data_IF_291072986134
#
_entry.id   IF_291072986134
#
_cell.length_a   1.000
_cell.length_b   1.000
_cell.length_c   1.000
_cell.angle_alpha   90.00
_cell.angle_beta   90.00
_cell.angle_gamma   90.00
#
_symmetry.space_group_name_H-M   'P 1'
#
loop_
_entity.id
_entity.type
_entity.pdbx_description
1 polymer ?
#
# COMPACT_ATOMS: atom_id res chain seq x y z
N UNK A 1 9.12 -14.43 1.96
CA UNK A 1 8.53 -15.56 2.48
C UNK A 1 6.93 -14.97 1.90
N UNK A 2 6.52 -16.02 0.83
CA UNK A 2 5.49 -15.93 0.13
C UNK A 2 4.22 -16.95 0.70
N UNK A 3 3.24 -16.58 1.50
CA UNK A 3 2.65 -16.93 2.42
C UNK A 3 1.25 -17.19 1.46
N UNK A 4 0.75 -18.43 0.57
CA UNK A 4 -0.47 -19.35 0.71
C UNK A 4 -1.36 -19.45 2.03
N UNK A 5 -2.31 -19.37 1.45
CA UNK A 5 -3.38 -19.81 2.43
C UNK A 5 -3.32 -21.34 2.71
N UNK A 6 -2.78 -21.91 3.30
CA UNK A 6 -2.48 -23.56 3.81
C UNK A 6 -3.90 -24.26 4.09
N UNK A 7 -4.84 -23.26 3.89
CA UNK A 7 -6.15 -24.48 4.98
C UNK A 7 -7.66 -23.66 3.90
N UNK A 8 -7.28 -23.09 2.68
CA UNK A 8 -8.46 -22.33 1.60
C UNK A 8 -7.76 -23.31 0.18
N UNK A 9 -9.05 -23.31 -0.85
CA UNK A 9 -8.97 -23.35 -2.25
C UNK A 9 -8.15 -22.50 -3.24
N UNK A 10 -7.22 -22.03 -2.32
CA UNK A 10 -6.19 -20.76 -2.69
C UNK A 10 -5.04 -21.34 -4.27
N UNK A 11 -5.36 -21.09 -5.02
CA UNK A 11 -4.53 -21.61 -6.17
C UNK A 11 -3.05 -22.03 -5.34
N UNK A 12 -2.45 -23.69 -6.44
CA UNK A 12 -0.80 -23.46 -6.04
C UNK A 12 -0.32 -22.15 -6.18
N UNK A 13 1.09 -21.72 -5.86
CA UNK A 13 2.15 -20.65 -6.19
C UNK A 13 2.65 -21.02 -7.01
N UNK A 14 2.38 -19.78 -8.17
CA UNK A 14 3.10 -20.25 -9.29
C UNK A 14 4.62 -20.40 -9.23
N UNK A 15 5.36 -21.22 -10.52
CA UNK A 15 6.58 -21.73 -9.87
C UNK A 15 7.54 -20.28 -10.42
N UNK A 16 7.08 -19.05 -10.74
CA UNK A 16 8.18 -17.76 -10.51
C UNK A 16 8.14 -17.72 -8.99
N UNK A 17 7.05 -17.99 -8.53
CA UNK A 17 6.81 -17.19 -6.86
C UNK A 17 7.29 -18.43 -5.64
N UNK A 18 7.28 -19.04 -6.34
CA UNK A 18 8.17 -20.78 -5.20
C UNK A 18 9.89 -19.82 -4.74
N UNK A 19 9.91 -20.13 -3.77
CA UNK A 19 11.08 -20.43 -2.39
C UNK A 19 12.12 -20.40 -3.26
N UNK A 20 13.10 -19.54 -3.10
CA UNK A 20 14.85 -19.73 -4.45
C UNK A 20 14.31 -19.15 -5.46
N UNK A 21 12.80 -19.07 -6.71
CA UNK A 21 12.88 -18.32 -7.48
C UNK A 21 12.84 -17.13 -7.69
N UNK A 22 12.29 -16.65 -7.08
CA UNK A 22 11.62 -14.90 -6.97
C UNK A 22 12.87 -13.88 -6.05
N UNK A 23 13.50 -13.27 -7.12
CA UNK A 23 14.50 -12.37 -6.79
C UNK A 23 13.56 -11.14 -7.06
N UNK A 24 13.16 -10.24 -5.74
CA UNK A 24 12.17 -9.09 -5.89
C UNK A 24 13.62 -8.15 -5.67
N UNK A 25 13.01 -6.93 -6.91
CA UNK A 25 13.36 -5.97 -6.11
C UNK A 25 12.18 -4.39 -6.06
N UNK A 26 12.11 -3.76 -4.97
CA UNK A 26 11.52 -2.96 -4.53
C UNK A 26 11.79 -1.67 -4.58
N UNK A 27 11.08 -1.15 -5.88
CA UNK A 27 10.92 0.96 -5.76
C UNK A 27 10.20 1.68 -6.05
N UNK A 28 10.55 1.96 -4.66
CA UNK A 28 9.62 3.56 -3.95
C UNK A 28 9.99 4.74 -4.76
N UNK A 29 8.86 5.35 -5.74
CA UNK A 29 9.24 5.96 -6.44
C UNK A 29 7.70 6.56 -7.04
N UNK A 30 7.92 7.96 -7.52
CA UNK A 30 6.54 8.53 -8.41
C UNK A 30 5.83 9.17 -7.58
N UNK A 31 4.80 9.96 -8.05
CA UNK A 31 3.85 11.07 -7.24
C UNK A 31 3.88 10.49 -6.02
N UNK A 32 3.05 9.36 -5.70
CA UNK A 32 2.56 8.84 -4.35
C UNK A 32 3.51 8.73 -3.65
N UNK A 33 4.59 8.15 -3.53
CA UNK A 33 5.81 7.92 -2.86
C UNK A 33 6.52 9.33 -2.34
N UNK A 34 6.57 9.99 -3.51
CA UNK A 34 6.97 11.50 -3.44
C UNK A 34 5.84 12.20 -2.20
N UNK A 35 4.87 12.57 -2.40
CA UNK A 35 3.91 13.08 -1.37
C UNK A 35 3.78 12.08 -0.45
N UNK A 36 3.77 10.94 -0.36
CA UNK A 36 4.28 10.24 1.06
C UNK A 36 5.18 10.62 2.07
N UNK A 37 6.53 11.22 0.99
CA UNK A 37 7.97 11.22 1.85
C UNK A 37 7.70 12.58 2.25
N UNK A 38 7.84 13.76 1.77
CA UNK A 38 7.42 14.98 2.18
C UNK A 38 6.29 15.40 3.59
N UNK A 39 5.56 14.56 3.42
CA UNK A 39 4.31 14.22 4.55
C UNK A 39 5.13 13.34 5.86
N UNK A 40 6.08 12.53 5.44
CA UNK A 40 6.04 11.58 6.23
C UNK A 40 7.71 12.13 6.97
N UNK A 41 8.10 13.33 7.68
CA UNK A 41 9.49 13.08 8.15
C UNK A 41 10.38 12.77 7.41
N UNK A 42 10.47 12.53 6.43
CA UNK A 42 11.53 11.98 5.26
C UNK A 42 12.23 13.18 4.72
N UNK A 43 11.39 14.77 4.95
CA UNK A 43 11.90 15.57 5.00
C UNK A 43 13.20 16.51 6.44
N UNK A 44 13.25 15.73 7.12
CA UNK A 44 14.52 15.36 8.33
C UNK A 44 15.70 14.71 7.26
N UNK A 45 15.66 13.80 6.67
CA UNK A 45 16.36 12.59 5.84
C UNK A 45 17.01 13.00 4.74
N UNK A 46 16.31 13.77 4.09
CA UNK A 46 16.61 13.98 2.45
C UNK A 46 16.99 15.85 2.44
N UNK A 47 17.42 15.95 1.57
CA UNK A 47 17.47 17.15 0.87
C UNK A 47 16.07 17.51 -0.08
N UNK A 48 15.67 18.34 -0.30
CA UNK A 48 14.05 17.42 -1.11
C UNK A 48 14.85 19.10 -1.90
N UNK A 49 16.00 18.94 -2.33
CA UNK A 49 15.97 19.67 -4.01
C UNK A 49 15.22 20.00 -4.68
N UNK A 50 14.83 20.42 -5.46
CA UNK A 50 14.14 20.59 -6.97
C UNK A 50 14.98 19.46 -7.69
N UNK A 51 15.66 19.28 -8.07
CA UNK A 51 16.53 18.30 -8.76
C UNK A 51 16.09 16.69 -8.15
N UNK A 52 16.61 16.74 -6.70
CA UNK A 52 16.20 15.18 -5.99
C UNK A 52 14.48 15.08 -6.52
N UNK A 53 13.36 16.30 -5.94
CA UNK A 53 12.06 16.09 -6.27
C UNK A 53 11.58 15.55 -8.22
N UNK A 54 12.42 16.14 -9.24
CA UNK A 54 11.71 15.93 -10.41
C UNK A 54 12.38 14.58 -10.78
N UNK A 55 13.78 13.78 -10.11
CA UNK A 55 14.27 12.92 -10.32
C UNK A 55 13.49 11.47 -10.05
N UNK A 56 12.80 11.95 -8.63
CA UNK A 56 12.28 10.65 -7.87
C UNK A 56 10.83 10.57 -8.26
N UNK A 57 9.81 11.71 -8.87
CA UNK A 57 8.65 12.02 -9.76
C UNK A 57 9.15 11.05 -10.78
N UNK A 58 10.07 11.48 -11.65
CA UNK A 58 10.23 10.70 -13.10
C UNK A 58 11.01 9.49 -12.78
N UNK A 59 11.21 9.07 -11.95
CA UNK A 59 12.29 7.46 -11.85
C UNK A 59 11.38 6.36 -12.84
N UNK A 60 10.54 6.51 -12.22
CA UNK A 60 9.32 5.16 -12.98
C UNK A 60 9.25 5.28 -15.11
N UNK A 61 9.67 6.87 -15.11
CA UNK A 61 9.84 7.11 -16.74
C UNK A 61 11.46 6.50 -16.85
N UNK A 62 12.19 6.00 -15.95
CA UNK A 62 13.35 5.56 -16.25
C UNK A 62 12.89 3.71 -16.35
N UNK A 63 13.37 3.10 -17.48
CA UNK A 63 13.40 2.04 -18.33
C UNK A 63 14.02 0.86 -16.57
N UNK A 64 12.94 1.21 -15.63
CA UNK A 64 13.49 0.76 -14.31
C UNK A 64 13.45 -1.37 -14.79
N UNK A 65 12.53 -1.48 -15.19
CA UNK A 65 12.65 -2.93 -15.40
C UNK A 65 14.11 -3.70 -16.12
N UNK A 66 14.87 -2.98 -16.95
CA UNK A 66 16.04 -3.00 -17.89
C UNK A 66 16.93 -3.16 -16.40
N UNK A 67 17.15 -2.26 -15.53
CA UNK A 67 18.24 -1.71 -14.66
C UNK A 67 17.88 -3.03 -13.74
N UNK A 68 16.61 -3.44 -13.09
CA UNK A 68 16.43 -4.39 -12.47
C UNK A 68 16.52 -5.76 -13.20
N UNK A 69 16.49 -6.16 -14.24
CA UNK A 69 16.82 -7.40 -14.59
C UNK A 69 18.29 -7.42 -14.87
N UNK A 70 18.85 -6.35 -15.32
CA UNK A 70 20.53 -6.50 -15.48
C UNK A 70 20.78 -6.77 -14.15
N UNK A 71 20.29 -6.54 -12.53
CA UNK A 71 20.80 -6.45 -11.38
C UNK A 71 20.29 -8.53 -10.98
N UNK A 72 19.65 -8.95 -12.06
CA UNK A 72 19.62 -10.22 -11.72
C UNK A 72 18.14 -10.30 -11.14
N UNK A 73 16.92 -9.49 -10.92
CA UNK A 73 15.84 -9.64 -10.32
C UNK A 73 14.89 -9.94 -11.85
N UNK A 74 14.25 -10.94 -11.31
CA UNK A 74 12.73 -11.44 -12.39
C UNK A 74 11.51 -10.96 -12.20
N UNK A 75 10.93 -10.48 -10.66
CA UNK A 75 10.18 -9.19 -9.77
C UNK A 75 10.14 -8.02 -9.68
N UNK A 76 9.59 -6.88 -10.27
CA UNK A 76 9.58 -5.83 -9.33
C UNK A 76 8.33 -5.61 -8.60
N UNK A 77 8.68 -4.76 -7.57
CA UNK A 77 7.89 -3.75 -6.54
C UNK A 77 7.56 -2.59 -6.70
N UNK A 78 6.42 -1.92 -7.62
CA UNK A 78 6.17 -0.93 -7.66
C UNK A 78 4.92 -0.20 -6.89
N UNK A 79 5.18 1.27 -6.62
CA UNK A 79 4.23 1.88 -5.48
C UNK A 79 2.66 1.67 -6.11
N UNK A 80 1.62 1.21 -5.72
CA UNK A 80 0.54 1.44 -5.85
C UNK A 80 -0.43 2.30 -5.38
N UNK A 81 -0.51 2.32 -3.92
CA UNK A 81 -1.10 3.12 -3.15
C UNK A 81 -0.41 3.66 -1.75
N UNK A 82 -0.13 4.05 -0.84
CA UNK A 82 0.48 4.87 0.58
C UNK A 82 -0.98 5.59 0.99
N UNK A 83 -1.81 5.36 1.03
CA UNK A 83 -3.01 5.73 1.65
C UNK A 83 -3.44 7.05 1.03
N UNK A 84 -4.02 7.26 -0.35
CA UNK A 84 -4.55 8.70 -1.00
C UNK A 84 -5.83 7.89 -1.47
N UNK A 85 -6.78 9.11 -1.89
CA UNK A 85 -8.12 8.39 -2.48
C UNK A 85 -8.06 7.77 -3.88
N UNK A 86 -8.77 6.61 -4.49
CA UNK A 86 -8.85 6.15 -5.51
C UNK A 86 -8.50 7.45 -6.71
N UNK A 87 -9.15 8.55 -6.48
CA UNK A 87 -9.58 9.18 -7.56
C UNK A 87 -7.88 10.29 -7.21
N UNK A 88 -7.05 9.94 -6.38
CA UNK A 88 -5.53 10.93 -6.06
C UNK A 88 -4.81 10.12 -6.38
N UNK A 89 -4.70 8.89 -6.50
CA UNK A 89 -3.72 7.55 -6.80
C UNK A 89 -4.36 7.36 -7.86
N UNK A 90 -5.29 7.21 -8.89
CA UNK A 90 -5.42 7.25 -10.63
C UNK A 90 -4.29 7.70 -10.82
N UNK A 91 -3.75 9.49 -10.80
CA UNK A 91 -2.74 9.77 -11.68
C UNK A 91 -1.47 8.92 -11.41
N UNK A 92 -1.25 8.36 -10.52
CA UNK A 92 -0.05 7.61 -10.52
C UNK A 92 -0.03 6.11 -11.09
N UNK A 93 -1.37 5.93 -10.67
CA UNK A 93 -1.89 4.14 -11.35
C UNK A 93 -1.61 4.62 -12.81
N UNK A 94 -1.96 5.63 -13.58
CA UNK A 94 -1.67 5.44 -15.05
C UNK A 94 -0.14 5.36 -15.15
N UNK A 95 1.09 5.85 -14.68
CA UNK A 95 2.55 5.40 -14.32
C UNK A 95 2.73 4.06 -14.14
N UNK A 96 1.85 3.90 -13.42
CA UNK A 96 2.62 2.30 -12.81
C UNK A 96 1.64 1.13 -14.37
N UNK A 97 0.42 1.93 -14.71
CA UNK A 97 0.46 1.02 -15.58
C UNK A 97 1.30 0.88 -16.77
N UNK A 98 2.05 1.50 -17.21
CA UNK A 98 2.52 1.76 -18.40
C UNK A 98 4.00 1.02 -17.56
N UNK A 99 4.32 0.83 -16.49
CA UNK A 99 4.95 0.16 -16.20
C UNK A 99 5.08 -1.34 -15.69
N UNK A 100 3.77 -1.96 -15.95
CA UNK A 100 3.55 -2.97 -15.29
C UNK A 100 3.57 -3.78 -17.00
N UNK A 101 3.01 -2.87 -17.74
CA UNK A 101 3.17 -3.42 -19.43
C UNK A 101 4.52 -3.49 -19.99
N UNK A 102 5.74 -3.09 -19.47
CA UNK A 102 7.19 -2.83 -19.84
C UNK A 102 7.98 -3.97 -18.53
N UNK A 103 7.12 -4.75 -17.82
CA UNK A 103 7.22 -5.93 -16.86
C UNK A 103 7.36 -7.03 -17.88
N UNK A 104 6.19 -7.36 -17.69
CA UNK A 104 5.37 -8.01 -19.01
C UNK A 104 6.29 -8.43 -19.90
N UNK A 105 6.61 -7.34 -21.31
CA UNK A 105 7.10 -7.36 -22.04
C UNK A 105 8.60 -8.23 -22.18
N UNK A 106 9.44 -8.07 -20.95
CA UNK A 106 10.59 -8.35 -20.64
C UNK A 106 10.52 -9.67 -20.47
N UNK A 107 9.37 -10.84 -19.86
CA UNK A 107 8.95 -11.74 -19.13
C UNK A 107 9.24 -11.07 -17.57
N UNK A 108 9.40 -10.54 -17.16
CA UNK A 108 9.29 -10.28 -15.66
C UNK A 108 8.17 -10.13 -15.11
N UNK A 109 8.20 -10.70 -13.68
CA UNK A 109 6.79 -9.95 -12.60
C UNK A 109 6.53 -8.93 -12.62
N UNK A 110 5.65 -8.22 -11.95
CA UNK A 110 5.30 -7.23 -11.45
C UNK A 110 4.33 -6.99 -10.07
N UNK A 111 4.96 -7.15 -8.78
CA UNK A 111 4.03 -6.94 -7.53
C UNK A 111 3.61 -5.47 -7.06
N UNK A 112 3.05 -5.36 -6.42
CA UNK A 112 2.25 -3.36 -6.02
C UNK A 112 2.30 -3.72 -4.65
N UNK A 113 2.77 -2.39 -4.27
CA UNK A 113 2.90 -1.95 -2.84
C UNK A 113 1.64 -1.64 -2.76
N UNK A 114 1.14 -2.16 -0.82
CA UNK A 114 -0.36 -1.20 -1.04
C UNK A 114 -0.13 -0.88 0.82
N UNK A 115 -0.22 0.06 0.92
CA UNK A 115 -0.80 0.85 2.24
C UNK A 115 -1.85 0.14 3.05
N UNK A 116 -2.21 -0.66 3.80
CA UNK A 116 -3.17 -1.49 4.20
C UNK A 116 -4.00 -0.60 5.18
N UNK A 117 -3.34 -0.13 6.24
CA UNK A 117 -4.21 1.21 6.68
C UNK A 117 -4.12 2.47 6.86
N UNK A 118 -3.11 3.33 6.19
CA UNK A 118 -2.67 4.52 6.27
C UNK A 118 -3.82 5.49 5.41
N UNK A 119 -4.54 6.44 5.78
CA UNK A 119 -5.48 7.35 5.37
C UNK A 119 -4.54 9.18 5.19
N UNK A 120 -4.65 9.35 4.35
CA UNK A 120 -4.05 10.65 4.36
C UNK A 120 -5.46 11.70 4.38
N UNK A 121 -5.77 11.91 5.54
CA UNK A 121 -6.91 12.14 5.25
C UNK A 121 -7.57 13.45 5.53
N UNK A 122 -6.98 14.47 4.73
CA UNK A 122 -7.26 15.63 4.43
C UNK A 122 -8.17 15.44 3.24
N UNK A 123 -7.01 15.02 2.05
CA UNK A 123 -7.69 14.34 0.72
C UNK A 123 -8.64 13.61 0.65
N UNK A 124 -8.83 12.26 1.33
CA UNK A 124 -9.29 11.45 1.55
C UNK A 124 -10.48 11.60 2.09
N UNK A 125 -10.97 12.65 2.80
CA UNK A 125 -12.03 12.99 3.66
C UNK A 125 -12.63 14.11 2.65
N UNK A 126 -12.25 14.68 1.58
CA UNK A 126 -12.75 15.49 0.80
C UNK A 126 -12.98 14.56 0.19
N UNK A 127 -12.76 13.66 -1.02
CA UNK A 127 -12.58 12.22 -1.94
C UNK A 127 -13.93 11.26 -1.71
N UNK A 128 -13.75 10.84 -0.34
CA UNK A 128 -14.45 9.65 0.18
C UNK A 128 -14.84 10.20 1.85
N UNK A 129 -15.93 11.08 1.96
CA UNK A 129 -16.67 11.30 3.20
C UNK A 129 -16.40 10.47 4.41
N UNK A 130 -17.23 9.45 4.21
CA UNK A 130 -17.61 8.39 4.80
C UNK A 130 -16.16 7.41 5.50
N UNK A 131 -15.10 7.78 4.93
CA UNK A 131 -13.62 7.51 5.92
C UNK A 131 -13.62 8.02 6.67
N UNK A 132 -13.87 9.04 6.88
CA UNK A 132 -14.34 9.74 8.46
C UNK A 132 -14.29 8.66 9.73
N UNK A 133 -15.35 7.87 9.23
CA UNK A 133 -16.19 6.90 10.23
C UNK A 133 -14.99 5.37 10.50
N UNK A 134 -14.26 5.09 9.18
CA UNK A 134 -13.52 3.76 9.44
C UNK A 134 -12.47 3.97 9.85
N UNK A 135 -11.66 5.33 10.49
CA UNK A 135 -10.79 5.27 11.22
C UNK A 135 -10.26 4.36 12.75
N UNK A 136 -9.02 3.46 12.74
CA UNK A 136 -8.86 2.98 14.00
C UNK A 136 -9.17 3.89 15.18
N UNK A 137 -9.72 3.29 16.27
CA UNK A 137 -10.33 3.72 17.29
C UNK A 137 -9.00 3.36 18.68
N UNK A 138 -8.54 4.39 19.28
CA UNK A 138 -7.74 4.20 20.81
C UNK A 138 -8.82 3.77 21.73
N UNK A 139 -7.97 3.15 22.83
CA UNK A 139 -8.89 2.73 24.17
C UNK A 139 -9.51 3.94 24.50
N UNK A 140 -8.87 5.59 24.24
CA UNK A 140 -9.75 6.45 24.86
C UNK A 140 -10.51 7.02 23.95
N UNK A 141 -11.02 6.28 23.37
CA UNK A 141 -11.96 6.91 21.92
C UNK A 141 -11.22 7.60 21.28
N UNK A 142 -10.01 8.23 21.41
CA UNK A 142 -9.34 9.15 20.04
C UNK A 142 -9.49 8.20 18.82
N UNK A 143 -9.01 8.81 17.89
CA UNK A 143 -8.46 8.33 16.55
C UNK A 143 -6.92 7.91 16.68
N UNK A 144 -6.52 6.77 16.10
CA UNK A 144 -5.22 6.41 15.96
C UNK A 144 -4.20 6.98 14.79
N UNK A 145 -3.31 8.15 15.08
CA UNK A 145 -2.36 8.61 14.08
C UNK A 145 -1.74 7.81 13.93
N UNK A 146 -0.62 7.80 12.29
CA UNK A 146 0.02 7.24 11.88
C UNK A 146 1.66 7.78 12.81
N UNK A 147 2.62 6.65 13.06
CA UNK A 147 3.60 6.79 14.27
C UNK A 147 4.45 8.20 13.37
N UNK A 148 4.20 8.46 11.99
CA UNK A 148 5.10 9.25 11.29
C UNK A 148 5.15 10.47 11.77
N UNK A 149 5.23 10.66 12.79
CA UNK A 149 5.82 12.47 13.44
C UNK A 149 4.80 13.22 12.38
N UNK A 150 4.53 14.29 12.92
CA UNK A 150 3.48 15.34 12.11
C UNK A 150 4.25 16.02 10.96
N UNK A 151 3.88 16.53 9.83
CA UNK A 151 4.48 17.50 8.68
C UNK A 151 3.74 19.15 9.35
N UNK A 152 4.62 19.61 9.36
CA UNK A 152 4.28 21.23 9.59
C UNK A 152 3.82 21.13 11.11
N UNK A 153 4.05 20.41 12.06
CA UNK A 153 2.97 20.33 13.39
C UNK A 153 1.19 19.96 13.21
N UNK A 154 1.29 18.64 12.33
CA UNK A 154 0.00 18.30 11.88
C UNK A 154 0.18 16.45 11.22
N UNK A 155 -0.68 16.11 12.31
CA UNK A 155 -0.93 14.53 11.81
C UNK A 155 -1.42 14.94 10.55
N UNK A 156 -1.10 14.26 9.50
CA UNK A 156 -1.07 13.73 7.87
C UNK A 156 -1.39 12.38 7.59
N UNK A 157 -1.75 11.83 8.32
CA UNK A 157 -2.10 10.49 8.45
C UNK A 157 -3.10 10.15 9.58
N UNK A 158 -3.87 8.90 9.48
CA UNK A 158 -4.82 8.16 10.35
C UNK A 158 -4.68 7.07 9.60
N UNK A 159 -4.61 6.16 10.59
CA UNK A 159 -4.56 4.65 10.90
C UNK A 159 -6.04 3.96 10.69
N UNK A 160 -6.69 3.03 9.85
CA UNK A 160 -8.01 2.65 9.20
C UNK A 160 -8.20 1.57 9.64
N UNK A 161 -9.37 1.07 10.30
CA UNK A 161 -9.73 0.11 10.98
C UNK A 161 -10.00 -1.49 10.07
N UNK A 162 -8.82 -2.00 9.79
CA UNK A 162 -8.65 -3.17 9.01
C UNK A 162 -10.23 -4.04 9.24
N UNK A 163 -10.67 -4.15 10.61
CA UNK A 163 -12.11 -4.60 10.33
C UNK A 163 -13.18 -4.20 10.10
N UNK A 164 -12.52 -2.94 10.04
CA UNK A 164 -14.55 -1.65 9.37
C UNK A 164 -14.55 -2.73 7.76
N UNK A 165 -15.89 -3.36 7.58
CA UNK A 165 -16.41 -3.76 6.05
C UNK A 165 -16.66 -2.44 5.00
N UNK A 166 -16.40 -1.14 4.98
CA UNK A 166 -16.46 -0.36 4.28
C UNK A 166 -14.55 0.06 3.93
N UNK A 167 -13.99 -0.21 5.11
CA UNK A 167 -12.87 0.12 4.91
C UNK A 167 -11.77 -1.28 3.80
N UNK A 168 -12.55 -2.49 4.59
CA UNK A 168 -11.94 -3.84 3.59
C UNK A 168 -13.05 -3.16 2.33
N UNK A 169 -13.98 -3.54 1.53
CA UNK A 169 -14.33 -2.74 0.66
C UNK A 169 -13.93 -1.87 -0.52
N UNK A 170 -13.14 -0.99 0.51
CA UNK A 170 -12.04 0.24 -0.37
C UNK A 170 -10.99 -0.53 -0.61
N UNK A 171 -10.30 -1.03 0.43
CA UNK A 171 -8.80 -1.61 -0.29
C UNK A 171 -9.59 -2.90 -1.11
N UNK A 172 -10.81 -3.66 -1.41
CA UNK A 172 -10.68 -4.67 -2.82
C UNK A 172 -10.51 -3.39 -3.97
N UNK A 173 -11.39 -2.43 -4.02
CA UNK A 173 -11.42 -1.52 -5.27
C UNK A 173 -9.69 -1.36 -5.41
N UNK A 174 -8.94 -1.28 -5.22
CA UNK A 174 -7.70 -0.87 -4.92
C UNK A 174 -7.10 -2.28 -5.38
N UNK A 175 -7.19 -3.11 -5.18
CA UNK A 175 -6.50 -4.30 -5.20
C UNK A 175 -6.97 -4.53 -6.94
N UNK A 176 -8.71 -4.69 -6.69
CA UNK A 176 -9.25 -4.86 -7.95
C UNK A 176 -8.65 -4.08 -8.93
N UNK A 177 -8.77 -2.77 -9.05
CA UNK A 177 -7.60 -1.96 -10.32
C UNK A 177 -6.15 -2.16 -10.45
N UNK A 178 -5.57 -2.51 -9.33
CA UNK A 178 -3.84 -3.34 -9.77
C UNK A 178 -4.01 -4.80 -10.39
N UNK A 179 -5.18 -5.52 -10.07
CA UNK A 179 -5.12 -6.81 -10.93
C UNK A 179 -5.69 -6.46 -12.59
N UNK A 180 -6.32 -5.56 -12.57
CA UNK A 180 -6.68 -4.79 -14.02
C UNK A 180 -5.83 -4.20 -14.38
N UNK A 181 -5.09 -3.58 -14.22
CA UNK A 181 -3.72 -3.03 -14.51
C UNK A 181 -2.32 -4.29 -14.84
N UNK A 182 -2.53 -5.52 -14.47
CA UNK A 182 -1.82 -6.73 -14.64
C UNK A 182 -0.65 -6.22 -13.92
N UNK A 183 -0.97 -6.54 -12.73
CA UNK A 183 -0.09 -6.92 -11.23
C UNK A 183 -0.39 -8.17 -10.99
N UNK A 184 0.86 -8.86 -10.79
CA UNK A 184 0.94 -10.41 -10.89
C UNK A 184 0.93 -10.65 -9.38
N UNK A 185 1.14 -9.84 -8.01
CA UNK A 185 0.80 -9.92 -6.75
C UNK A 185 1.00 -8.87 -6.14
N UNK A 186 0.80 -9.07 -4.47
CA UNK A 186 0.69 -7.51 -3.67
C UNK A 186 1.70 -7.63 -3.02
N UNK A 187 2.66 -6.26 -2.54
CA UNK A 187 3.19 -6.72 -1.33
C UNK A 187 2.02 -5.79 0.04
N UNK A 188 1.59 -6.14 1.01
CA UNK A 188 1.39 -5.08 2.21
C UNK A 188 2.04 -4.74 2.95
N UNK A 189 1.54 -3.19 3.10
CA UNK A 189 2.64 -2.43 4.00
C UNK A 189 1.70 -1.82 5.62
N UNK A 190 2.13 -1.48 6.19
CA UNK A 190 1.49 -1.02 7.31
C UNK A 190 0.00 -1.90 7.98
N UNK A 191 0.46 -3.20 8.05
CA UNK A 191 -0.58 -3.89 8.57
C UNK A 191 -1.00 -4.34 9.65
N UNK A 192 -0.45 -3.41 10.58
CA UNK A 192 -0.74 -3.35 12.03
C UNK A 192 -2.38 -2.88 12.69
N UNK A 193 -2.77 -3.54 13.87
CA UNK A 193 -3.87 -2.55 13.94
C UNK A 193 -4.18 -2.92 15.52
N UNK A 194 -4.60 -2.16 16.32
CA UNK A 194 -4.69 -1.96 17.60
C UNK A 194 -6.23 -0.90 17.99
N UNK A 195 -7.47 -1.81 17.24
CA UNK A 195 -8.37 -0.81 17.27
C UNK A 195 -8.77 -1.25 18.29
N UNK A 196 -10.19 -0.19 18.90
CA UNK A 196 -11.10 -0.37 20.06
C UNK A 196 -12.58 0.11 19.69
N UNK A 197 -13.06 -0.24 18.18
CA UNK A 197 -13.78 0.40 17.64
C UNK A 197 -14.84 -0.82 17.94
N UNK A 198 -16.32 -0.02 17.77
CA UNK A 198 -17.44 -1.23 18.48
C UNK A 198 -17.11 -2.56 17.48
N UNK A 199 -16.87 -2.43 16.18
CA UNK A 199 -16.18 -3.31 15.19
C UNK A 199 -15.60 -4.77 15.65
N UNK A 200 -14.43 -3.96 16.51
CA UNK A 200 -13.34 -4.55 16.56
C UNK A 200 -13.41 -5.86 18.36
N UNK A 201 -14.51 -4.84 19.08
CA UNK A 201 -14.58 -5.12 19.84
C UNK A 201 -15.64 -6.38 19.92
N UNK A 202 -16.43 -6.35 19.14
CA UNK A 202 -17.73 -7.55 18.93
C UNK A 202 -17.12 -8.48 18.17
N UNK A 203 -15.86 -8.11 17.27
CA UNK A 203 -15.05 -9.35 17.07
C UNK A 203 -14.26 -9.89 17.50
N UNK A 204 -13.69 -9.32 18.71
CA UNK A 204 -13.20 -9.91 19.30
C UNK A 204 -14.08 -10.46 20.64
N UNK A 205 -14.82 -10.32 21.15
CA UNK A 205 -16.03 -11.37 21.65
C UNK A 205 -16.19 -12.50 21.01
N UNK A 206 -16.78 -12.45 19.68
CA UNK A 206 -16.94 -13.61 18.87
C UNK A 206 -15.85 -14.36 19.12
N UNK A 207 -14.73 -14.09 18.68
CA UNK A 207 -13.30 -14.69 18.41
C UNK A 207 -12.88 -15.13 19.79
N UNK A 208 -12.84 -14.47 21.15
CA UNK A 208 -13.10 -15.33 21.92
C UNK A 208 -13.77 -16.44 22.37
N UNK A 209 -15.38 -16.05 22.53
CA UNK A 209 -16.12 -17.10 22.63
C UNK A 209 -15.92 -18.77 21.35
N UNK A 210 -15.92 -18.27 20.28
CA UNK A 210 -15.29 -19.60 19.55
C UNK A 210 -14.26 -20.25 19.93
N UNK A 211 -13.53 -19.46 20.65
CA UNK A 211 -12.08 -20.53 21.18
C UNK A 211 -12.03 -20.66 22.32
N UNK A 212 -12.44 -20.43 23.16
CA UNK A 212 -12.80 -20.48 24.45
C UNK A 212 -13.56 -21.03 25.33
N UNK A 213 -15.04 -21.22 24.75
CA UNK A 213 -16.23 -21.54 25.72
C UNK A 213 -16.44 -20.08 25.90
#
# INVERSE_FOLDING_TARGET
>A
MAVTNQTGTGGCMPDWAKTHNLRISFHYSGPSEVGKAIMSYWWQRAEFSLEYLHRRIREYDLNQAEMMQAKGANAGCLVWSTGWSLANDAYHWDIVRRRLAEYTERGMHCLVYISLTNCFWKEMFESEPDCKGWRQMAHDGGFVPYGAIPYAGEITRYLMCVNNPSWRAYQKKRVQAALEAGADGFFWDNNFSHCYCDICQEKFRTFTAERLG
#
